data_IF_872794589114
#
_entry.id   IF_872794589114
#
_cell.length_a   1.000
_cell.length_b   1.000
_cell.length_c   1.000
_cell.angle_alpha   90.00
_cell.angle_beta   90.00
_cell.angle_gamma   90.00
#
_symmetry.space_group_name_H-M   'P 1'
#
loop_
_entity.id
_entity.type
_entity.pdbx_description
1 polymer ?
#
# COMPACT_ATOMS: atom_id res chain seq x y z
N UNK A 1 -8.90 -27.19 9.80
CA UNK A 1 -8.60 -27.31 8.26
C UNK A 1 -9.11 -26.00 7.93
N UNK A 2 -7.96 -25.21 8.05
CA UNK A 2 -8.19 -24.10 7.78
C UNK A 2 -8.81 -23.15 6.69
N UNK A 3 -9.79 -22.67 7.16
CA UNK A 3 -11.09 -22.04 5.85
C UNK A 3 -10.63 -21.36 5.39
N UNK A 4 -10.16 -21.19 3.72
CA UNK A 4 -10.00 -20.41 2.72
C UNK A 4 -11.00 -19.43 2.59
N UNK A 5 -10.56 -18.07 2.88
CA UNK A 5 -11.00 -16.87 2.58
C UNK A 5 -11.99 -16.79 1.14
N UNK A 6 -12.90 -17.12 1.10
CA UNK A 6 -13.89 -16.80 -0.24
C UNK A 6 -13.11 -16.05 -1.01
N UNK A 7 -13.25 -16.09 -2.51
CA UNK A 7 -12.77 -14.98 -3.23
C UNK A 7 -13.60 -13.63 -3.29
N UNK A 8 -14.97 -13.11 -2.81
CA UNK A 8 -15.64 -12.40 -2.66
C UNK A 8 -14.96 -11.40 -1.02
N UNK A 9 -14.63 -12.29 -0.52
CA UNK A 9 -13.97 -11.53 1.06
C UNK A 9 -12.32 -11.17 0.87
N UNK A 10 -11.42 -11.90 0.20
CA UNK A 10 -10.80 -11.23 -0.17
C UNK A 10 -10.45 -10.37 -1.02
N UNK A 11 -11.69 -10.10 -2.39
CA UNK A 11 -12.21 -8.56 -2.68
C UNK A 11 -12.44 -7.46 -1.86
N UNK A 12 -13.13 -8.15 -0.63
CA UNK A 12 -13.70 -6.86 0.17
C UNK A 12 -12.76 -6.07 1.10
N UNK A 13 -12.07 -7.02 1.46
CA UNK A 13 -10.75 -7.11 2.45
C UNK A 13 -9.70 -5.75 1.39
N UNK A 14 -9.29 -6.40 0.04
CA UNK A 14 -8.77 -4.87 -0.45
C UNK A 14 -9.64 -4.29 -1.20
N UNK A 15 -10.38 -3.76 -1.25
CA UNK A 15 -11.16 -2.80 -1.85
C UNK A 15 -11.57 -2.06 -0.37
N UNK A 16 -11.48 -2.62 0.79
CA UNK A 16 -11.92 -1.66 2.35
C UNK A 16 -10.36 -0.95 2.40
N UNK A 17 -9.12 -2.04 1.90
CA UNK A 17 -7.42 -1.68 2.53
C UNK A 17 -7.35 -0.34 1.75
N UNK A 18 -8.00 -0.19 0.22
CA UNK A 18 -7.58 0.75 -0.79
C UNK A 18 -7.99 1.69 -0.22
N UNK A 19 -10.06 2.01 0.04
CA UNK A 19 -10.60 3.30 -0.20
C UNK A 19 -10.20 3.55 1.44
N UNK A 20 -9.85 3.31 2.60
CA UNK A 20 -8.99 3.86 3.76
C UNK A 20 -7.39 3.75 3.36
N UNK A 21 -6.71 3.50 2.76
CA UNK A 21 -5.74 3.94 2.91
C UNK A 21 -5.44 5.40 1.46
N UNK A 22 -6.46 5.47 0.81
CA UNK A 22 -6.44 6.92 -0.22
C UNK A 22 -7.09 7.73 1.23
N UNK A 23 -8.11 7.74 1.88
CA UNK A 23 -8.79 8.30 2.79
C UNK A 23 -7.75 9.25 3.65
N UNK A 24 -7.09 7.99 4.24
CA UNK A 24 -6.13 8.16 5.31
C UNK A 24 -4.67 8.73 4.82
N UNK A 25 -4.24 9.07 3.38
CA UNK A 25 -3.21 9.54 2.56
C UNK A 25 -3.83 11.11 2.52
N UNK A 26 -5.14 10.87 2.38
CA UNK A 26 -5.55 12.39 1.82
C UNK A 26 -5.93 13.24 3.48
N UNK A 27 -6.30 12.46 4.34
CA UNK A 27 -6.22 13.23 5.83
C UNK A 27 -4.66 13.85 6.30
N UNK A 28 -4.03 12.92 6.00
CA UNK A 28 -2.49 12.76 6.61
C UNK A 28 -2.20 14.11 5.66
N UNK A 29 -1.82 14.27 4.32
CA UNK A 29 -1.64 15.60 3.70
C UNK A 29 -2.62 16.68 3.99
N UNK A 30 -4.04 16.51 4.31
CA UNK A 30 -4.95 17.93 5.03
C UNK A 30 -4.46 18.56 5.94
N UNK A 31 -3.66 17.31 7.08
CA UNK A 31 -3.41 17.95 8.40
C UNK A 31 -1.78 18.62 8.16
N UNK A 32 -0.90 18.24 7.40
CA UNK A 32 0.11 18.83 6.86
C UNK A 32 0.30 19.77 6.18
N UNK A 33 -0.27 19.99 5.49
CA UNK A 33 -0.69 21.18 4.18
C UNK A 33 -1.73 21.71 4.27
N UNK A 34 -1.28 23.31 3.35
CA UNK A 34 -2.65 23.93 3.58
C UNK A 34 -3.44 23.61 1.89
N UNK A 35 -3.04 22.72 1.36
CA UNK A 35 -4.15 22.65 -0.05
C UNK A 35 -5.39 22.21 -0.03
N UNK A 36 -5.81 22.85 -0.76
CA UNK A 36 -7.60 22.41 -1.39
C UNK A 36 -7.25 20.60 -1.13
N UNK A 37 -8.92 20.28 -0.58
CA UNK A 37 -9.10 18.70 -0.40
C UNK A 37 -9.20 18.13 -1.76
N UNK A 38 -9.63 19.20 -2.86
CA UNK A 38 -9.95 18.78 -4.48
C UNK A 38 -8.66 18.42 -4.84
N UNK A 39 -7.84 18.98 -4.87
CA UNK A 39 -6.73 18.85 -5.54
C UNK A 39 -5.52 17.69 -4.56
N UNK A 40 -6.29 17.70 -3.55
CA UNK A 40 -5.32 16.64 -2.30
C UNK A 40 -5.48 15.24 -2.83
N UNK A 41 -6.97 15.21 -2.91
CA UNK A 41 -7.87 13.74 -3.35
C UNK A 41 -7.84 13.88 -4.62
N UNK A 42 -7.26 14.52 -5.88
CA UNK A 42 -7.24 13.74 -7.53
C UNK A 42 -5.94 13.24 -7.26
N UNK A 43 -5.09 13.87 -6.52
CA UNK A 43 -3.38 14.05 -6.35
C UNK A 43 -3.15 12.14 -5.86
N UNK A 44 -3.92 11.56 -4.88
CA UNK A 44 -4.23 10.93 -4.33
C UNK A 44 -4.61 9.84 -4.79
N UNK A 45 -5.74 9.72 -5.59
CA UNK A 45 -6.42 8.54 -6.36
C UNK A 45 -5.39 8.63 -7.38
N UNK A 46 -5.05 9.20 -8.39
CA UNK A 46 -3.90 9.04 -9.72
C UNK A 46 -2.60 7.97 -8.73
N UNK A 47 -1.97 8.82 -7.91
CA UNK A 47 -0.83 7.96 -7.33
C UNK A 47 -1.20 6.43 -6.73
N UNK A 48 -2.71 6.54 -6.53
CA UNK A 48 -2.72 5.36 -6.40
C UNK A 48 -3.29 4.47 -7.58
N UNK A 49 -3.46 5.12 -8.13
CA UNK A 49 -3.87 4.40 -9.84
C UNK A 49 -2.03 3.77 -10.49
N UNK A 50 -0.93 4.88 -10.33
CA UNK A 50 0.19 4.40 -10.59
C UNK A 50 0.31 3.54 -10.04
N UNK A 51 0.69 3.56 -8.68
CA UNK A 51 1.04 2.78 -7.94
C UNK A 51 0.68 1.32 -8.36
N UNK A 52 -0.81 0.72 -8.06
CA UNK A 52 -1.66 -0.45 -8.89
C UNK A 52 -0.63 -0.70 -9.53
N UNK A 53 -0.56 0.17 -10.76
CA UNK A 53 -0.37 -0.42 -12.58
C UNK A 53 1.36 -0.33 -12.20
N UNK A 54 2.13 0.11 -11.37
CA UNK A 54 3.51 -0.03 -11.12
C UNK A 54 3.60 -1.18 -10.50
N UNK A 55 2.92 -1.42 -9.31
CA UNK A 55 2.98 -2.50 -8.43
C UNK A 55 3.02 -4.22 -9.54
N UNK A 56 1.33 -4.23 -10.36
CA UNK A 56 1.23 -5.01 -11.22
C UNK A 56 2.68 -5.12 -12.28
N UNK A 57 3.34 -4.33 -12.94
CA UNK A 57 4.32 -4.18 -14.20
C UNK A 57 5.64 -4.66 -13.20
N UNK A 58 5.92 -4.44 -11.78
CA UNK A 58 6.88 -4.65 -11.30
C UNK A 58 7.09 -6.71 -10.92
N UNK A 59 5.67 -6.75 -10.64
CA UNK A 59 5.27 -7.92 -10.06
C UNK A 59 5.80 -8.81 -11.33
N UNK A 60 5.16 -8.42 -12.20
CA UNK A 60 5.34 -9.14 -13.69
C UNK A 60 6.66 -9.37 -14.29
N UNK A 61 7.42 -8.40 -14.02
CA UNK A 61 8.97 -8.46 -14.61
C UNK A 61 9.92 -9.29 -13.46
N UNK A 62 9.29 -8.75 -11.81
CA UNK A 62 10.19 -9.93 -11.14
C UNK A 62 9.52 -11.44 -11.08
N UNK A 63 8.48 -11.68 -11.69
CA UNK A 63 8.17 -12.57 -12.04
C UNK A 63 9.16 -13.72 -13.17
N UNK A 64 9.71 -12.78 -13.95
CA UNK A 64 10.22 -13.68 -15.16
C UNK A 64 11.70 -13.45 -14.96
N UNK A 65 12.00 -12.69 -14.00
CA UNK A 65 13.24 -12.52 -13.51
C UNK A 65 14.22 -13.48 -12.83
N UNK A 66 12.68 -13.65 -11.74
CA UNK A 66 13.18 -14.55 -10.74
C UNK A 66 12.10 -15.92 -10.98
N UNK A 67 13.06 -17.03 -11.44
CA UNK A 67 12.36 -18.26 -11.82
C UNK A 67 12.62 -19.02 -10.68
N UNK A 68 12.30 -19.07 -9.32
CA UNK A 68 12.92 -19.60 -8.68
C UNK A 68 11.88 -19.64 -7.51
N UNK A 69 12.03 -20.88 -6.11
CA UNK A 69 11.10 -20.55 -4.87
C UNK A 69 11.22 -19.57 -3.90
N UNK A 70 9.95 -18.71 -3.79
CA UNK A 70 10.15 -17.76 -2.91
C UNK A 70 10.81 -17.66 -1.27
N UNK A 71 11.05 -19.17 -0.93
CA UNK A 71 11.94 -19.68 0.52
C UNK A 71 13.11 -19.59 0.37
N UNK A 72 13.63 -19.14 -1.10
CA UNK A 72 15.54 -19.61 -1.18
C UNK A 72 16.00 -18.43 -1.19
N UNK A 73 15.32 -17.43 -1.17
CA UNK A 73 15.83 -15.64 -1.87
C UNK A 73 16.13 -15.17 -0.86
N UNK A 74 17.91 -15.16 -0.47
CA UNK A 74 18.64 -14.24 0.48
C UNK A 74 17.89 -12.76 0.68
N UNK A 75 17.85 -12.93 2.02
CA UNK A 75 17.45 -11.25 2.73
C UNK A 75 17.58 -10.18 1.97
N UNK A 76 19.38 -10.23 1.17
CA UNK A 76 19.80 -9.50 0.28
C UNK A 76 19.22 -9.21 -1.20
N UNK A 77 18.27 -9.99 -1.77
CA UNK A 77 17.31 -10.29 -2.92
C UNK A 77 16.26 -9.62 -2.52
N UNK A 78 15.76 -9.46 -0.96
CA UNK A 78 14.35 -9.20 -0.46
C UNK A 78 14.50 -7.62 -0.59
N UNK A 79 15.50 -6.94 0.01
CA UNK A 79 15.97 -5.69 0.31
C UNK A 79 15.93 -5.13 -0.74
N UNK A 80 16.65 -5.73 -2.20
CA UNK A 80 16.55 -4.79 -2.90
C UNK A 80 15.99 -4.67 -4.14
N UNK A 81 14.68 -5.83 -3.87
CA UNK A 81 13.62 -5.56 -4.48
C UNK A 81 12.42 -4.57 -4.02
N UNK A 82 12.72 -4.77 -2.32
CA UNK A 82 11.66 -3.59 -1.67
C UNK A 82 12.53 -2.19 -2.31
N UNK A 83 13.27 -1.83 -2.37
CA UNK A 83 14.09 -0.60 -2.52
C UNK A 83 14.15 0.03 -4.52
N UNK A 84 13.93 -1.56 -5.02
CA UNK A 84 14.20 -0.83 -6.30
C UNK A 84 12.58 -0.96 -6.63
N UNK A 85 11.40 -1.34 -6.05
CA UNK A 85 10.35 -1.11 -6.07
C UNK A 85 9.85 0.20 -5.67
N UNK A 86 9.75 0.55 -4.03
CA UNK A 86 10.35 1.93 -3.97
C UNK A 86 10.61 3.35 -4.78
N UNK A 87 11.89 2.70 -5.02
CA UNK A 87 12.80 3.76 -5.68
C UNK A 87 12.03 4.00 -7.10
N UNK A 88 11.42 2.91 -7.88
CA UNK A 88 11.24 3.09 -9.02
C UNK A 88 9.75 3.73 -9.10
N UNK A 89 8.83 3.18 -7.99
CA UNK A 89 7.83 4.21 -7.45
C UNK A 89 7.75 5.74 -7.33
N UNK A 90 8.54 6.10 -6.51
CA UNK A 90 8.78 7.54 -6.39
C UNK A 90 9.18 8.47 -7.45
N UNK A 91 9.86 7.76 -8.86
CA UNK A 91 10.37 8.63 -10.01
C UNK A 91 9.01 9.00 -10.57
N UNK A 92 7.66 8.31 -10.25
CA UNK A 92 6.58 8.58 -11.10
C UNK A 92 5.48 9.49 -10.26
N UNK A 93 5.67 9.11 -8.80
CA UNK A 93 4.82 9.78 -7.74
C UNK A 93 5.41 10.74 -7.81
N UNK A 94 6.75 11.45 -7.48
CA UNK A 94 7.39 12.87 -7.28
C UNK A 94 7.13 13.60 -8.41
N UNK A 95 7.28 13.57 -9.08
CA UNK A 95 6.85 14.76 -10.55
C UNK A 95 5.27 14.97 -10.29
N UNK A 96 4.44 13.88 -10.12
CA UNK A 96 2.88 14.44 -10.10
C UNK A 96 2.94 14.56 -9.19
N UNK A 97 3.27 14.45 -8.12
CA UNK A 97 2.87 15.62 -6.88
C UNK A 97 3.45 16.87 -6.96
N UNK A 98 5.06 16.96 -7.23
CA UNK A 98 5.27 18.53 -7.66
C UNK A 98 4.46 19.02 -9.15
N UNK A 99 4.13 18.22 -9.98
CA UNK A 99 3.04 19.02 -10.86
C UNK A 99 1.43 19.71 -10.35
N UNK A 100 0.97 18.66 -9.92
CA UNK A 100 -0.59 19.31 -9.31
C UNK A 100 -0.49 19.81 -8.28
N UNK A 101 0.16 19.74 -7.17
CA UNK A 101 0.37 20.45 -5.99
C UNK A 101 1.02 21.59 -5.96
N UNK A 102 2.00 22.10 -7.09
CA UNK A 102 2.30 23.19 -7.58
C UNK A 102 3.12 23.20 -6.16
N UNK A 103 4.47 22.43 -5.73
CA UNK A 103 5.47 22.08 -4.75
C UNK A 103 6.82 21.74 -5.40
N UNK A 104 8.00 21.76 -4.44
CA UNK A 104 9.27 21.71 -4.97
C UNK A 104 9.24 19.99 -5.23
N UNK A 105 10.34 19.58 -5.67
CA UNK A 105 10.73 18.16 -5.81
C UNK A 105 11.44 17.75 -4.31
N UNK A 106 11.63 18.49 -3.69
CA UNK A 106 11.97 17.94 -2.11
C UNK A 106 10.59 18.01 -1.22
N UNK A 107 9.78 18.60 -1.28
CA UNK A 107 8.73 18.96 -0.45
C UNK A 107 7.68 17.56 -1.04
N UNK A 108 7.43 17.48 -2.58
CA UNK A 108 6.86 16.01 -3.08
C UNK A 108 7.57 14.97 -2.53
N UNK A 109 8.70 14.93 -2.01
CA UNK A 109 9.15 13.76 -1.67
C UNK A 109 9.11 13.85 -0.36
N UNK A 110 8.90 14.96 0.64
CA UNK A 110 8.87 14.41 1.80
C UNK A 110 7.36 14.28 2.19
N UNK A 111 6.63 14.36 1.43
CA UNK A 111 5.25 14.47 1.24
C UNK A 111 4.92 13.09 1.06
N UNK A 112 5.71 12.41 -0.02
CA UNK A 112 5.34 10.97 -0.18
C UNK A 112 6.14 9.97 1.14
N UNK A 113 7.01 10.33 1.13
CA UNK A 113 7.60 9.63 2.57
C UNK A 113 7.09 9.25 3.22
N UNK A 114 6.24 10.84 4.08
CA UNK A 114 5.71 10.57 4.60
C UNK A 114 3.63 10.23 4.93
N UNK A 115 3.15 9.85 3.61
CA UNK A 115 2.17 9.53 3.02
C UNK A 115 2.72 7.83 3.48
N UNK A 116 3.54 6.88 2.24
CA UNK A 116 4.23 6.16 2.65
C UNK A 116 4.09 5.34 4.11
N UNK A 117 4.85 6.51 5.07
CA UNK A 117 4.97 5.78 6.44
C UNK A 117 3.77 6.22 6.82
N UNK A 118 2.82 6.47 6.95
CA UNK A 118 1.15 6.65 7.59
C UNK A 118 0.75 5.37 6.72
N UNK A 119 0.79 5.05 5.33
CA UNK A 119 -0.01 3.86 5.07
C UNK A 119 0.67 2.85 5.51
N UNK A 120 1.90 2.43 5.87
CA UNK A 120 2.78 1.30 6.00
C UNK A 120 2.47 1.24 7.53
N UNK A 121 2.15 1.93 8.63
CA UNK A 121 1.57 1.94 9.88
C UNK A 121 0.67 1.41 10.21
N UNK A 122 -0.34 2.20 9.09
CA UNK A 122 -2.02 1.50 9.17
C UNK A 122 -2.05 -0.03 8.42
N UNK A 123 -1.28 -0.01 7.56
CA UNK A 123 -1.33 -1.40 6.78
C UNK A 123 -1.03 -2.48 7.99
N UNK A 124 -0.09 -2.40 8.50
CA UNK A 124 0.38 -2.89 10.15
C UNK A 124 -0.79 -3.33 11.18
N UNK A 125 -1.48 -1.88 11.38
CA UNK A 125 -2.06 -2.20 12.21
C UNK A 125 -3.65 -2.99 11.55
N UNK A 126 -3.88 -2.95 10.52
CA UNK A 126 -5.04 -3.45 9.67
C UNK A 126 -5.12 -4.71 9.58
N UNK A 127 -3.72 -5.42 9.76
CA UNK A 127 -3.39 -6.80 9.23
C UNK A 127 -3.36 -7.56 10.78
N UNK A 128 -3.27 -6.89 11.74
CA UNK A 128 -3.01 -7.40 13.13
C UNK A 128 -4.34 -7.04 13.36
N UNK A 129 -5.52 -6.48 12.82
CA UNK A 129 -7.14 -6.58 13.81
C UNK A 129 -7.97 -7.32 12.62
N UNK A 130 -7.31 -7.62 11.64
CA UNK A 130 -7.85 -8.82 10.53
C UNK A 130 -7.47 -9.99 11.24
N UNK A 131 -6.27 -10.36 11.66
CA UNK A 131 -5.64 -11.39 11.98
C UNK A 131 -6.26 -12.08 13.32
N UNK A 132 -6.43 -10.95 14.28
CA UNK A 132 -7.19 -11.02 15.50
C UNK A 132 -8.52 -11.39 15.15
N UNK A 133 -9.39 -10.41 14.15
CA UNK A 133 -10.95 -10.63 14.53
C UNK A 133 -10.91 -12.47 13.43
N UNK A 134 -10.37 -12.58 13.26
CA UNK A 134 -10.13 -14.01 12.29
C UNK A 134 -10.05 -15.22 13.14
N UNK A 135 -8.85 -14.67 14.00
CA UNK A 135 -8.61 -15.86 15.73
C UNK A 135 -9.79 -15.69 16.20
N UNK A 136 -10.40 -14.93 16.70
CA UNK A 136 -11.50 -14.80 17.65
C UNK A 136 -12.53 -15.12 17.16
N UNK A 137 -12.80 -15.45 15.72
CA UNK A 137 -14.35 -16.04 15.03
C UNK A 137 -14.08 -17.49 15.41
N UNK A 138 -12.80 -17.76 14.50
CA UNK A 138 -12.61 -19.65 14.81
C UNK A 138 -12.31 -20.21 16.30
N UNK A 139 -12.29 -19.39 17.16
CA UNK A 139 -11.84 -19.84 18.44
C UNK A 139 -13.70 -19.89 19.11
N UNK A 140 -14.57 -19.20 18.66
CA UNK A 140 -15.63 -19.30 19.22
C UNK A 140 -16.53 -20.16 18.21
N UNK A 141 -15.95 -20.57 17.15
CA UNK A 141 -16.58 -22.00 16.67
C UNK A 141 -16.02 -23.18 17.86
N UNK A 142 -14.96 -23.40 17.81
CA UNK A 142 -14.55 -24.27 18.51
C UNK A 142 -14.72 -24.64 19.81
N UNK A 143 -15.41 -23.19 20.63
CA UNK A 143 -15.68 -23.41 22.11
C UNK A 143 -17.49 -23.64 22.26
N UNK A 144 -17.74 -23.80 21.06
CA UNK A 144 -19.28 -24.42 21.14
C UNK A 144 -19.54 -25.71 20.59
N UNK A 145 -18.37 -26.59 20.23
CA UNK A 145 -18.44 -27.92 20.19
C UNK A 145 -18.30 -28.89 21.78
#
# INVERSE_FOLDING_TARGET
MTGKMGATERVFQAVLFEILAVSLSILGLALFTDHAIGALSGTMIIIATIAMCWNFVFNWFFDKVATGAKEQRSVLFRIFHVILFQGGLLVFTIPVMASILNVGLWEALIMDIGVTFFITLYAFTFNLVYDHTRAYIFHSKNAAC
#
